data_IF_760146088385
#
_entry.id   IF_760146088385
#
_cell.length_a   1.000
_cell.length_b   1.000
_cell.length_c   1.000
_cell.angle_alpha   90.00
_cell.angle_beta   90.00
_cell.angle_gamma   90.00
#
_symmetry.space_group_name_H-M   'P 1'
#
loop_
_entity.id
_entity.type
_entity.pdbx_description
1 polymer ?
#
# COMPACT_ATOMS: atom_id res chain seq x y z
N UNK A 1 -5.16 33.00 9.78
CA UNK A 1 -4.99 34.10 9.20
C UNK A 1 -6.80 34.88 9.10
N UNK A 2 -6.90 36.26 8.65
CA UNK A 2 -8.28 36.59 8.30
C UNK A 2 -8.33 37.10 7.00
N UNK A 3 -9.17 36.85 6.37
CA UNK A 3 -9.63 37.24 5.07
C UNK A 3 -10.09 38.36 4.89
N UNK A 4 -9.92 39.22 4.21
CA UNK A 4 -10.76 40.51 3.66
C UNK A 4 -12.27 40.35 3.73
N UNK A 5 -12.61 39.29 3.49
CA UNK A 5 -14.09 38.78 3.78
C UNK A 5 -14.48 38.77 5.42
N UNK A 6 -13.60 39.01 6.15
CA UNK A 6 -13.73 38.54 7.43
C UNK A 6 -13.80 36.69 7.82
N UNK A 7 -13.52 36.26 6.60
CA UNK A 7 -13.54 34.42 7.25
C UNK A 7 -12.20 34.23 7.91
N UNK A 8 -12.17 33.48 9.11
CA UNK A 8 -10.79 33.09 10.01
C UNK A 8 -10.51 31.72 8.96
N UNK A 9 -9.20 31.75 8.62
CA UNK A 9 -8.38 30.76 8.05
C UNK A 9 -7.94 30.26 9.53
N UNK A 10 -7.91 28.83 10.02
CA UNK A 10 -7.26 27.89 10.75
C UNK A 10 -6.46 26.93 9.94
N UNK A 11 -4.90 26.87 10.63
CA UNK A 11 -3.93 26.45 10.28
C UNK A 11 -3.63 25.26 10.91
N UNK A 12 -4.15 23.39 10.87
CA UNK A 12 -4.28 22.99 12.19
C UNK A 12 -3.35 21.71 11.93
N UNK A 13 -3.49 21.24 11.05
CA UNK A 13 -2.29 20.26 9.93
C UNK A 13 -1.74 20.15 8.90
N UNK A 14 -0.50 20.49 9.01
CA UNK A 14 0.05 20.79 7.73
C UNK A 14 -0.33 19.49 7.04
N UNK A 15 -0.63 19.27 5.13
CA UNK A 15 -0.52 18.41 4.32
C UNK A 15 0.63 18.25 4.12
N UNK A 16 1.19 16.70 4.38
CA UNK A 16 2.90 16.55 4.54
C UNK A 16 2.96 16.17 2.57
N UNK A 17 3.55 16.53 2.23
CA UNK A 17 4.26 15.96 0.67
C UNK A 17 5.03 15.11 0.61
N UNK A 18 4.49 13.71 -0.13
CA UNK A 18 5.64 12.36 -0.22
C UNK A 18 6.33 12.66 -1.86
N UNK A 19 6.13 13.55 -2.41
CA UNK A 19 7.07 14.03 -3.52
C UNK A 19 8.06 14.37 -3.30
N UNK A 20 9.69 14.35 -3.74
CA UNK A 20 10.55 14.77 -3.55
C UNK A 20 11.53 14.30 -5.10
N UNK A 21 12.52 15.64 -4.61
CA UNK A 21 13.61 15.96 -6.11
C UNK A 21 14.14 14.62 -5.61
N UNK A 22 14.83 13.97 -6.38
CA UNK A 22 15.82 12.56 -5.65
C UNK A 22 16.92 12.96 -5.52
N UNK A 23 17.54 13.93 -5.49
CA UNK A 23 18.75 14.74 -5.51
C UNK A 23 18.69 15.53 -3.82
N UNK A 24 17.69 15.54 -3.37
CA UNK A 24 17.75 15.86 -1.98
C UNK A 24 16.75 14.49 -1.15
N UNK A 25 16.89 13.29 -1.56
CA UNK A 25 16.64 12.38 -0.61
C UNK A 25 17.17 12.07 0.34
N UNK A 26 18.39 12.86 0.71
CA UNK A 26 18.88 12.49 2.40
C UNK A 26 18.51 13.58 3.43
N UNK A 27 18.23 14.79 2.36
CA UNK A 27 17.42 15.60 3.73
C UNK A 27 16.21 15.40 3.70
N UNK A 28 15.41 14.93 2.70
CA UNK A 28 13.76 13.76 3.52
C UNK A 28 14.03 12.55 4.35
N UNK A 29 14.87 12.45 4.32
CA UNK A 29 15.26 11.08 5.18
C UNK A 29 15.67 11.70 6.47
N UNK A 30 16.67 12.75 6.41
CA UNK A 30 17.16 13.46 8.02
C UNK A 30 15.90 13.87 8.64
N UNK A 31 14.29 14.53 7.70
CA UNK A 31 13.86 14.99 8.12
C UNK A 31 12.27 13.89 8.75
N UNK A 32 12.13 12.55 8.03
CA UNK A 32 11.22 11.39 8.94
C UNK A 32 12.32 11.51 9.62
N UNK A 33 13.56 11.40 9.81
CA UNK A 33 13.52 10.43 11.20
C UNK A 33 13.46 11.56 12.42
N UNK A 34 13.25 12.80 12.57
CA UNK A 34 12.70 13.94 13.48
C UNK A 34 11.60 13.18 14.22
N UNK A 35 11.65 13.21 15.51
CA UNK A 35 10.08 12.85 16.00
C UNK A 35 9.65 13.89 16.00
N UNK A 36 8.30 13.44 16.06
CA UNK A 36 6.86 14.62 15.53
C UNK A 36 7.08 15.50 16.88
N UNK A 37 7.13 16.94 16.90
CA UNK A 37 7.04 17.51 18.23
C UNK A 37 5.86 17.76 19.09
N UNK A 38 5.73 17.28 20.33
CA UNK A 38 4.86 17.88 20.87
C UNK A 38 3.16 16.94 21.46
N UNK A 39 3.67 15.43 21.25
CA UNK A 39 2.90 15.04 21.93
C UNK A 39 3.56 13.44 22.06
N UNK A 40 2.96 13.27 23.68
CA UNK A 40 3.44 12.01 24.47
C UNK A 40 3.79 10.32 23.71
N UNK A 41 2.87 10.71 22.21
CA UNK A 41 3.36 9.89 21.14
C UNK A 41 3.71 9.80 20.30
N UNK A 42 4.92 10.52 20.03
CA UNK A 42 5.66 11.16 19.12
C UNK A 42 6.26 10.16 18.45
N UNK A 43 5.49 9.85 17.16
CA UNK A 43 6.17 8.66 16.29
C UNK A 43 7.00 9.37 15.15
N UNK A 44 7.89 8.42 14.45
CA UNK A 44 8.39 9.65 13.46
C UNK A 44 8.06 9.74 12.34
N UNK A 45 8.56 10.11 11.50
CA UNK A 45 7.58 11.03 10.50
C UNK A 45 8.19 9.27 9.16
N UNK A 46 8.51 8.28 9.27
CA UNK A 46 8.21 7.10 8.42
C UNK A 46 7.35 6.66 8.87
N UNK A 47 6.99 6.28 10.87
CA UNK A 47 5.90 5.61 11.00
C UNK A 47 4.81 6.32 10.27
N UNK A 48 4.49 7.58 10.28
CA UNK A 48 3.50 8.06 9.92
C UNK A 48 3.38 8.09 8.22
N UNK A 49 4.20 7.95 7.46
CA UNK A 49 3.80 7.79 6.09
C UNK A 49 3.47 6.53 5.75
N UNK A 50 4.23 5.47 6.20
CA UNK A 50 3.79 3.79 6.35
C UNK A 50 2.67 3.71 6.79
N UNK A 51 2.15 4.64 8.24
CA UNK A 51 0.56 4.23 8.49
C UNK A 51 -0.32 4.59 7.45
N UNK A 52 -0.02 5.93 6.72
CA UNK A 52 -1.12 6.52 5.57
C UNK A 52 -1.33 5.52 4.99
N UNK A 53 0.18 4.83 4.23
CA UNK A 53 -0.59 3.93 3.50
C UNK A 53 -1.03 2.70 4.00
N UNK A 54 -0.67 1.78 4.99
CA UNK A 54 -1.88 0.98 5.65
C UNK A 54 -3.39 1.33 5.73
N UNK A 55 -3.78 2.67 5.94
CA UNK A 55 -4.81 2.67 6.04
C UNK A 55 -5.68 3.33 4.73
N UNK A 56 -4.46 3.60 3.66
CA UNK A 56 -5.21 3.08 2.25
C UNK A 56 -6.05 2.00 1.56
N UNK A 57 -5.42 0.34 2.42
CA UNK A 57 -5.37 -1.23 2.04
C UNK A 57 -6.58 -1.57 1.48
N UNK A 58 -7.50 -0.82 2.60
CA UNK A 58 -9.39 -0.65 3.11
C UNK A 58 -10.00 -0.36 1.54
N UNK A 59 -8.91 0.42 0.77
CA UNK A 59 -9.89 0.81 -0.47
C UNK A 59 -9.51 -0.24 -1.54
N UNK A 60 -8.50 -0.92 -1.34
CA UNK A 60 -7.30 -1.92 -2.63
C UNK A 60 -8.03 -2.90 -2.21
N UNK A 61 -9.36 -3.43 -1.95
CA UNK A 61 -10.09 -4.79 -1.70
C UNK A 61 -10.45 -5.22 -3.21
N UNK A 62 -9.71 -5.93 -3.69
CA UNK A 62 -9.10 -6.73 -4.95
C UNK A 62 -9.72 -7.61 -4.86
N UNK A 63 -10.48 -8.67 -6.37
CA UNK A 63 -10.54 -10.09 -6.11
C UNK A 63 -9.36 -10.93 -5.63
N UNK A 64 -9.28 -12.09 -5.61
CA UNK A 64 -8.38 -13.05 -4.92
C UNK A 64 -9.14 -14.58 -5.30
N UNK A 65 -9.99 -14.94 -5.85
CA UNK A 65 -10.79 -16.01 -6.01
C UNK A 65 -10.03 -16.89 -6.56
N UNK A 66 -8.90 -16.65 -7.52
CA UNK A 66 -8.33 -17.89 -7.91
C UNK A 66 -7.59 -18.36 -7.06
N UNK A 67 -6.72 -17.98 -6.05
CA UNK A 67 -6.44 -18.24 -5.09
C UNK A 67 -6.80 -18.76 -3.53
N UNK A 68 -7.88 -18.22 -4.02
CA UNK A 68 -9.04 -19.32 -2.74
C UNK A 68 -9.96 -20.44 -3.30
N UNK A 69 -9.30 -20.80 -4.67
CA UNK A 69 -9.92 -22.16 -5.28
C UNK A 69 -9.30 -23.15 -4.49
N UNK A 70 -10.25 -24.62 -3.94
CA UNK A 70 -10.19 -25.50 -2.98
C UNK A 70 -8.82 -26.41 -3.63
N UNK A 71 -8.35 -26.23 -5.21
CA UNK A 71 -7.37 -27.15 -5.74
C UNK A 71 -5.99 -26.16 -5.91
N UNK A 72 -6.20 -24.93 -4.84
CA UNK A 72 -5.24 -23.51 -5.41
C UNK A 72 -4.64 -23.86 -3.77
N UNK A 73 -5.39 -23.93 -3.22
CA UNK A 73 -4.61 -23.85 -1.06
C UNK A 73 -3.64 -24.39 -1.10
N UNK A 74 -3.06 -25.60 -1.62
CA UNK A 74 -1.91 -26.20 -1.37
C UNK A 74 -0.40 -25.48 -1.81
N UNK A 75 -1.25 -24.85 -3.19
CA UNK A 75 -0.34 -23.84 -3.72
C UNK A 75 0.65 -22.64 -3.10
N UNK A 76 -0.33 -22.47 -2.03
CA UNK A 76 -0.17 -21.16 -1.70
C UNK A 76 1.13 -21.58 -0.07
N UNK A 77 1.84 -20.57 -0.05
CA UNK A 77 2.15 -20.53 1.29
C UNK A 77 1.46 -20.14 2.63
N UNK A 78 0.88 -19.25 2.64
CA UNK A 78 0.17 -18.77 3.27
C UNK A 78 -1.35 -18.35 2.85
N UNK A 79 -2.23 -18.77 4.05
CA UNK A 79 -3.68 -18.97 3.54
C UNK A 79 -4.06 -16.88 3.03
N UNK A 80 -3.55 -16.42 3.51
CA UNK A 80 -4.06 -15.07 3.61
C UNK A 80 -3.35 -13.94 2.09
N UNK A 81 -2.64 -14.74 2.14
CA UNK A 81 -1.68 -14.01 1.24
C UNK A 81 -1.59 -14.52 -0.14
N UNK A 82 -2.46 -13.80 -1.05
CA UNK A 82 -2.96 -14.67 -2.29
C UNK A 82 -3.06 -13.91 -3.74
N UNK A 83 -2.74 -14.04 -5.13
CA UNK A 83 -2.35 -12.80 -6.10
C UNK A 83 -4.21 -12.11 -6.16
N UNK A 84 -3.92 -11.37 -6.85
CA UNK A 84 -5.21 -10.05 -7.60
C UNK A 84 -5.41 -11.06 -8.24
N UNK A 85 -6.66 -11.51 -8.62
CA UNK A 85 -6.98 -11.92 -10.22
C UNK A 85 -6.71 -11.08 -11.43
N UNK A 86 -6.80 -10.16 -11.18
CA UNK A 86 -6.72 -8.85 -12.26
C UNK A 86 -5.33 -9.02 -12.72
N UNK A 87 -4.51 -9.38 -12.47
CA UNK A 87 -2.69 -8.86 -12.74
C UNK A 87 -1.93 -10.30 -11.96
N UNK A 88 -2.52 -11.43 -11.78
CA UNK A 88 -2.21 -12.39 -11.79
C UNK A 88 -1.53 -13.43 -13.06
N UNK A 89 -0.66 -13.87 -12.01
CA UNK A 89 0.29 -14.91 -13.67
C UNK A 89 -0.51 -15.82 -14.12
N UNK A 90 -0.44 -16.19 -15.11
CA UNK A 90 -1.70 -17.82 -16.39
C UNK A 90 -0.30 -17.86 -16.75
N UNK A 91 -0.42 -19.48 -15.87
CA UNK A 91 0.19 -20.35 -17.12
C UNK A 91 -0.22 -20.65 -18.16
N UNK A 92 0.19 -21.09 -19.21
CA UNK A 92 -0.10 -21.29 -20.38
C UNK A 92 0.65 -22.50 -20.80
N UNK A 93 0.12 -23.97 -21.78
CA UNK A 93 0.78 -24.86 -22.40
C UNK A 93 0.39 -25.43 -21.32
N UNK A 94 -0.54 -25.91 -20.04
CA UNK A 94 -1.01 -26.56 -19.11
C UNK A 94 -2.23 -27.47 -19.53
N UNK A 95 -2.76 -28.44 -19.19
CA UNK A 95 -3.53 -29.52 -18.97
C UNK A 95 -4.51 -28.73 -18.61
N UNK A 96 -6.12 -28.21 -18.85
CA UNK A 96 -6.90 -27.67 -18.96
C UNK A 96 -8.38 -28.38 -18.13
N UNK A 97 -7.68 -30.20 -18.00
CA UNK A 97 -8.69 -31.21 -17.63
C UNK A 97 -8.62 -30.57 -16.29
N UNK A 98 -7.18 -30.03 -15.61
CA UNK A 98 -6.63 -30.68 -14.17
C UNK A 98 -7.04 -29.08 -13.87
N UNK A 99 -7.93 -28.92 -12.69
CA UNK A 99 -8.11 -27.66 -12.19
C UNK A 99 -7.01 -26.77 -11.43
N UNK A 100 -7.10 -25.73 -11.72
CA UNK A 100 -6.33 -24.95 -11.42
C UNK A 100 -4.95 -24.94 -12.03
N UNK A 101 -4.70 -26.03 -13.09
CA UNK A 101 -3.13 -26.20 -13.52
C UNK A 101 -2.86 -24.59 -14.40
N UNK A 102 -3.56 -23.93 -14.42
CA UNK A 102 -3.02 -22.50 -14.69
C UNK A 102 -2.27 -21.30 -13.45
N UNK A 103 -2.34 -22.18 -12.30
CA UNK A 103 -2.36 -21.22 -11.53
C UNK A 103 -1.18 -20.91 -10.95
N UNK A 104 -0.56 -19.86 -10.64
CA UNK A 104 0.59 -19.91 -9.87
C UNK A 104 0.41 -18.71 -8.62
N UNK A 105 0.97 -19.06 -7.45
CA UNK A 105 0.87 -17.35 -6.54
C UNK A 105 2.04 -16.51 -6.91
N UNK A 106 1.64 -15.58 -8.34
CA UNK A 106 2.36 -14.33 -8.72
C UNK A 106 1.58 -13.30 -9.13
N UNK A 107 2.07 -12.06 -8.98
CA UNK A 107 1.58 -10.96 -9.87
C UNK A 107 2.53 -10.62 -11.02
N UNK A 108 1.97 -9.44 -12.14
CA UNK A 108 2.87 -8.80 -13.20
C UNK A 108 2.80 -7.28 -12.15
N UNK A 109 4.25 -6.85 -11.80
CA UNK A 109 4.08 -5.30 -11.90
C UNK A 109 4.82 -4.65 -12.80
N UNK A 110 4.28 -3.71 -12.60
CA UNK A 110 5.21 -2.77 -14.28
C UNK A 110 5.76 -1.39 -13.60
#
# INVERSE_FOLDING_TARGET
MVERSGAVVHLKQPFNATRINAANIETRVRELNKMADNTEKAKQGFWEEFEMLQQQECKLLYPRKEGQRLENKCKNRYKNILPFDTTRVTLRDTDESIPGSDYINANYIK
#
